data_IF_246944749602
#
_entry.id   IF_246944749602
#
_cell.length_a   1.000
_cell.length_b   1.000
_cell.length_c   1.000
_cell.angle_alpha   90.00
_cell.angle_beta   90.00
_cell.angle_gamma   90.00
#
_symmetry.space_group_name_H-M   'P 1'
#
loop_
_entity.id
_entity.type
_entity.pdbx_description
1 polymer ?
#
# COMPACT_ATOMS: atom_id res chain seq x y z
N UNK A 1 11.18 -49.48 44.12
CA UNK A 1 11.05 -47.73 43.80
C UNK A 1 10.47 -47.55 42.50
N UNK A 2 9.53 -46.89 42.72
CA UNK A 2 9.34 -46.83 41.19
C UNK A 2 9.57 -45.40 40.77
N UNK A 3 10.16 -45.10 39.46
CA UNK A 3 9.89 -44.15 38.51
C UNK A 3 9.22 -43.25 38.22
N UNK A 4 8.97 -42.27 38.71
CA UNK A 4 8.13 -40.73 38.47
C UNK A 4 8.63 -39.77 37.71
N UNK A 5 8.29 -40.41 36.14
CA UNK A 5 8.43 -39.38 34.78
C UNK A 5 7.83 -39.48 33.85
N UNK A 6 6.61 -38.60 34.40
CA UNK A 6 5.73 -38.17 33.15
C UNK A 6 4.74 -37.13 34.17
N UNK A 7 5.40 -35.97 34.01
CA UNK A 7 4.54 -34.19 34.05
C UNK A 7 4.66 -33.33 33.19
N UNK A 8 5.83 -33.58 32.30
CA UNK A 8 5.72 -32.55 31.81
C UNK A 8 4.99 -31.84 30.23
N UNK A 9 4.00 -33.48 29.80
CA UNK A 9 3.38 -32.86 28.91
C UNK A 9 1.63 -32.79 28.94
N UNK A 10 1.35 -32.26 30.15
CA UNK A 10 0.03 -31.94 31.18
C UNK A 10 0.20 -30.94 31.11
N UNK A 11 1.08 -30.26 31.51
CA UNK A 11 1.57 -28.81 32.54
C UNK A 11 1.55 -27.50 31.39
N UNK A 12 1.72 -28.22 30.05
CA UNK A 12 1.96 -27.28 28.85
C UNK A 12 -0.12 -26.50 28.36
N UNK A 13 -0.58 -27.56 28.42
CA UNK A 13 -1.90 -27.55 27.84
C UNK A 13 -2.77 -26.78 29.26
N UNK A 14 -2.35 -27.13 30.47
CA UNK A 14 -3.04 -26.36 31.88
C UNK A 14 -2.63 -24.90 31.38
N UNK A 15 -1.37 -24.30 31.06
CA UNK A 15 -0.99 -23.52 31.33
C UNK A 15 -1.73 -22.18 29.99
N UNK A 16 -1.78 -22.94 28.83
CA UNK A 16 -2.27 -22.63 27.79
C UNK A 16 -3.86 -22.28 27.69
N UNK A 17 -4.40 -23.31 28.57
CA UNK A 17 -6.23 -23.20 29.04
C UNK A 17 -6.46 -22.25 29.96
N UNK A 18 -5.11 -21.44 30.72
CA UNK A 18 -5.24 -20.47 31.73
C UNK A 18 -4.82 -19.24 31.66
N UNK A 19 -4.31 -19.33 29.89
CA UNK A 19 -4.15 -18.13 29.60
C UNK A 19 -5.17 -17.79 28.03
N UNK A 20 -5.47 -18.63 27.83
CA UNK A 20 -6.45 -18.56 27.00
C UNK A 20 -7.69 -17.09 26.66
N UNK A 21 -8.39 -17.19 28.00
CA UNK A 21 -9.33 -15.82 28.36
C UNK A 21 -8.59 -14.88 28.12
N UNK A 22 -7.51 -14.49 28.60
CA UNK A 22 -6.57 -13.59 28.22
C UNK A 22 -6.10 -12.82 26.59
N UNK A 23 -5.84 -13.98 26.33
CA UNK A 23 -5.75 -13.96 24.77
C UNK A 23 -6.97 -13.35 24.35
N UNK A 24 -7.66 -14.03 24.32
CA UNK A 24 -9.46 -13.78 23.94
C UNK A 24 -9.67 -12.48 24.20
N UNK A 25 -9.42 -12.40 25.12
CA UNK A 25 -9.39 -10.33 25.59
C UNK A 25 -8.73 -9.55 24.82
N UNK A 26 -7.03 -9.93 24.66
CA UNK A 26 -6.31 -9.22 24.21
C UNK A 26 -6.68 -8.89 22.40
N UNK A 27 -6.99 -10.27 21.87
CA UNK A 27 -7.99 -10.19 20.13
C UNK A 27 -9.12 -9.36 20.73
N UNK A 28 -9.80 -9.37 21.58
CA UNK A 28 -11.08 -8.57 21.66
C UNK A 28 -10.83 -6.81 21.21
N UNK A 29 -9.83 -6.43 22.33
CA UNK A 29 -9.48 -5.15 22.38
C UNK A 29 -8.41 -4.67 21.45
N UNK A 30 -7.74 -5.54 20.48
CA UNK A 30 -7.40 -5.28 19.27
C UNK A 30 -8.06 -5.02 18.08
N UNK A 31 -9.39 -5.62 17.90
CA UNK A 31 -10.58 -5.65 17.40
C UNK A 31 -10.97 -3.86 17.76
N UNK A 32 -11.60 -4.15 18.88
CA UNK A 32 -11.99 -3.03 19.60
C UNK A 32 -11.14 -1.58 19.01
N UNK A 33 -10.00 -1.60 18.92
CA UNK A 33 -9.64 -0.39 18.15
C UNK A 33 -8.94 -0.27 16.49
N UNK A 34 -9.09 -1.04 16.23
CA UNK A 34 -9.04 -1.38 14.81
C UNK A 34 -10.69 -0.44 14.16
N UNK A 35 -11.67 -1.24 15.25
CA UNK A 35 -13.11 -0.42 14.52
C UNK A 35 -13.09 1.23 15.20
N UNK A 36 -12.29 1.47 15.97
CA UNK A 36 -12.32 2.81 16.48
C UNK A 36 -11.60 3.45 15.56
N UNK A 37 -10.48 3.11 15.23
CA UNK A 37 -9.33 3.71 13.99
C UNK A 37 -10.37 4.19 13.01
N UNK A 38 -11.72 3.08 12.29
CA UNK A 38 -12.70 3.07 11.52
C UNK A 38 -13.19 4.63 11.49
N UNK A 39 -13.78 4.91 12.50
CA UNK A 39 -15.04 5.75 13.01
C UNK A 39 -14.27 7.12 12.55
N UNK A 40 -12.87 7.38 12.10
CA UNK A 40 -12.79 8.30 11.87
C UNK A 40 -11.56 8.19 10.70
N UNK A 41 -11.64 7.37 10.08
CA UNK A 41 -11.09 7.48 8.88
C UNK A 41 -11.25 7.70 7.78
N UNK A 42 -10.61 8.91 7.18
CA UNK A 42 -10.37 9.65 6.15
C UNK A 42 -10.40 9.21 4.71
N UNK A 43 -11.46 8.75 4.16
CA UNK A 43 -11.44 8.29 2.38
C UNK A 43 -10.81 9.23 2.11
N UNK A 44 -9.27 8.90 1.31
CA UNK A 44 -9.04 9.90 0.14
C UNK A 44 -10.38 10.20 -1.14
N UNK A 45 -10.67 11.38 -1.31
CA UNK A 45 -11.61 11.47 -2.65
C UNK A 45 -11.90 10.84 -4.38
N UNK A 46 -10.20 10.42 -4.17
CA UNK A 46 -10.15 9.75 -5.17
C UNK A 46 -9.99 8.47 -5.13
N UNK A 47 -10.49 7.95 -3.88
CA UNK A 47 -9.58 6.16 -3.78
C UNK A 47 -10.79 5.47 -4.46
N UNK A 48 -11.95 6.09 -5.13
CA UNK A 48 -12.22 4.63 -6.22
C UNK A 48 -12.09 5.08 -7.90
N UNK A 49 -10.77 5.96 -8.08
CA UNK A 49 -10.56 6.23 -9.38
C UNK A 49 -9.59 5.32 -9.99
N UNK A 50 -9.66 5.04 -11.16
CA UNK A 50 -8.77 4.10 -11.10
C UNK A 50 -7.79 5.01 -13.20
N UNK A 51 -7.35 4.85 -13.43
CA UNK A 51 -6.54 5.37 -14.31
C UNK A 51 -6.96 4.53 -15.70
N UNK A 52 -7.64 5.17 -16.51
CA UNK A 52 -7.25 4.03 -17.53
C UNK A 52 -6.35 4.51 -18.98
N UNK A 53 -5.45 3.71 -19.41
CA UNK A 53 -3.95 4.04 -19.76
C UNK A 53 -4.49 3.82 -21.54
N UNK A 54 -5.68 2.95 -21.62
CA UNK A 54 -5.58 2.73 -22.80
C UNK A 54 -5.44 3.45 -24.17
N UNK A 55 -5.70 4.59 -23.70
CA UNK A 55 -5.42 5.60 -25.05
C UNK A 55 -4.03 6.21 -24.97
N UNK A 56 -3.22 5.62 -24.21
CA UNK A 56 -1.64 6.40 -23.78
C UNK A 56 -0.72 5.41 -23.07
N UNK A 57 -1.12 3.86 -23.86
CA UNK A 57 -0.66 2.57 -23.62
C UNK A 57 1.12 2.97 -23.82
N UNK A 58 1.05 3.44 -25.23
CA UNK A 58 3.08 3.22 -25.70
C UNK A 58 3.76 4.27 -24.71
N UNK A 59 3.10 5.61 -24.41
CA UNK A 59 3.66 6.17 -23.67
C UNK A 59 3.64 6.11 -22.40
N UNK A 60 3.00 5.38 -21.47
CA UNK A 60 2.82 4.98 -20.45
C UNK A 60 3.89 3.44 -20.04
N UNK A 61 3.86 2.84 -21.45
CA UNK A 61 4.64 1.97 -21.75
C UNK A 61 6.69 2.39 -21.41
N UNK A 62 6.46 3.80 -22.33
CA UNK A 62 7.93 4.00 -22.26
C UNK A 62 8.66 4.85 -21.06
N UNK A 63 7.21 5.16 -20.44
CA UNK A 63 7.21 5.91 -18.96
C UNK A 63 7.78 5.06 -17.97
N UNK A 64 7.49 4.02 -18.50
CA UNK A 64 7.87 2.74 -17.11
C UNK A 64 9.09 2.40 -17.44
N UNK A 65 9.55 1.73 -18.60
CA UNK A 65 10.42 2.11 -19.30
C UNK A 65 11.67 2.46 -18.22
N UNK A 66 11.35 3.98 -18.43
CA UNK A 66 12.39 4.95 -17.81
C UNK A 66 12.28 4.84 -16.42
N UNK A 67 11.46 4.64 -15.85
CA UNK A 67 11.22 4.68 -13.96
C UNK A 67 11.68 3.21 -13.56
N UNK A 68 11.77 2.20 -14.89
CA UNK A 68 12.57 0.96 -14.27
C UNK A 68 14.31 0.94 -13.79
N UNK A 69 14.54 1.97 -14.53
CA UNK A 69 15.81 2.05 -14.53
C UNK A 69 16.34 2.40 -13.07
N UNK A 70 15.56 3.44 -12.50
CA UNK A 70 16.03 4.48 -11.18
C UNK A 70 15.12 3.51 -10.43
N UNK A 71 13.92 3.16 -9.88
CA UNK A 71 13.11 2.37 -9.01
C UNK A 71 13.74 2.43 -7.82
N UNK A 72 14.23 1.88 -8.12
CA UNK A 72 15.09 0.45 -6.80
C UNK A 72 15.84 1.69 -6.10
N UNK A 73 16.87 2.70 -6.23
CA UNK A 73 17.52 3.48 -5.74
C UNK A 73 16.99 4.67 -5.33
N UNK A 74 16.03 5.18 -6.03
CA UNK A 74 14.99 5.88 -5.98
C UNK A 74 14.20 5.35 -4.24
N UNK A 75 13.50 4.39 -4.29
CA UNK A 75 13.18 3.85 -3.05
C UNK A 75 14.17 3.41 -1.33
N UNK A 76 14.79 3.03 -2.21
CA UNK A 76 16.00 3.07 -1.18
C UNK A 76 16.65 4.21 -0.57
N UNK A 77 16.36 5.47 -1.58
CA UNK A 77 16.97 6.65 -0.81
C UNK A 77 18.64 6.60 -1.56
N UNK A 78 18.88 5.61 -2.01
CA UNK A 78 20.84 5.68 -2.52
C UNK A 78 21.05 6.27 -3.58
N UNK A 79 20.11 6.67 -4.44
CA UNK A 79 20.26 7.71 -5.61
C UNK A 79 20.26 9.03 -4.84
N UNK A 80 21.33 10.26 -5.65
CA UNK A 80 21.72 11.24 -5.08
C UNK A 80 20.33 11.86 -6.10
N UNK A 81 19.18 12.33 -5.53
CA UNK A 81 18.38 13.09 -6.01
C UNK A 81 18.94 14.41 -6.50
N UNK A 82 19.26 15.18 -6.12
CA UNK A 82 19.91 16.24 -6.55
C UNK A 82 20.43 16.86 -7.96
N UNK A 83 20.85 15.64 -8.05
CA UNK A 83 22.02 15.32 -9.55
C UNK A 83 21.08 15.10 -10.54
N UNK A 84 20.29 13.71 -9.77
CA UNK A 84 19.78 13.29 -11.04
C UNK A 84 18.50 13.33 -11.59
N UNK A 85 17.61 14.20 -10.31
CA UNK A 85 16.27 14.28 -11.17
C UNK A 85 16.41 15.34 -12.11
N UNK A 86 16.48 15.90 -12.53
CA UNK A 86 16.77 17.09 -13.97
C UNK A 86 16.88 15.84 -15.06
N UNK A 87 17.88 14.98 -15.14
CA UNK A 87 17.87 13.74 -16.07
C UNK A 87 16.82 12.56 -16.41
N UNK A 88 16.23 12.23 -14.76
CA UNK A 88 15.21 11.15 -14.90
C UNK A 88 13.88 12.64 -15.51
N UNK A 89 13.80 13.44 -15.21
CA UNK A 89 12.67 14.62 -15.72
C UNK A 89 12.81 14.51 -16.77
N UNK A 90 13.66 14.91 -17.68
CA UNK A 90 14.06 14.93 -19.37
C UNK A 90 13.82 13.57 -19.84
N UNK A 91 14.11 12.42 -19.13
CA UNK A 91 13.82 10.98 -20.58
C UNK A 91 12.62 10.68 -19.98
N UNK A 92 11.90 11.31 -19.13
CA UNK A 92 10.17 11.05 -18.85
C UNK A 92 9.43 12.49 -19.75
N UNK A 93 9.87 13.11 -19.91
CA UNK A 93 9.45 13.83 -20.92
C UNK A 93 9.53 13.22 -22.37
N UNK A 94 10.32 13.02 -22.40
CA UNK A 94 11.06 12.35 -23.94
C UNK A 94 10.09 10.85 -24.02
N UNK A 95 9.68 10.28 -23.10
CA UNK A 95 9.42 9.48 -23.62
C UNK A 95 7.73 9.81 -23.26
N UNK A 96 6.64 10.59 -23.08
CA UNK A 96 5.70 11.55 -22.86
C UNK A 96 5.09 11.05 -22.28
N UNK A 97 5.61 11.50 -20.55
CA UNK A 97 5.03 12.15 -19.75
C UNK A 97 3.77 13.19 -19.06
N UNK A 98 4.31 13.81 -20.46
CA UNK A 98 3.07 15.47 -20.45
C UNK A 98 1.75 14.47 -21.12
N UNK A 99 1.89 13.54 -22.03
CA UNK A 99 1.07 12.73 -22.86
C UNK A 99 0.10 12.23 -21.78
N UNK A 100 0.95 11.31 -20.79
CA UNK A 100 0.25 10.60 -19.90
C UNK A 100 -0.50 11.56 -18.81
N UNK A 101 0.23 12.65 -18.41
CA UNK A 101 -0.23 13.77 -17.02
C UNK A 101 -1.57 14.27 -17.78
N UNK A 102 -1.85 14.45 -18.86
CA UNK A 102 -2.80 15.32 -19.49
C UNK A 102 -4.56 14.13 -19.62
N UNK A 103 -3.94 13.00 -20.23
CA UNK A 103 -5.08 12.01 -19.95
C UNK A 103 -5.38 11.93 -18.85
N UNK A 104 -4.23 11.45 -18.10
CA UNK A 104 -5.18 11.03 -16.14
C UNK A 104 -5.47 12.38 -16.06
N UNK A 105 -5.39 13.99 -15.92
CA UNK A 105 -6.35 14.93 -15.79
C UNK A 105 -7.66 15.09 -16.68
N UNK A 106 -7.46 14.24 -17.87
CA UNK A 106 -8.87 14.77 -18.38
C UNK A 106 -9.86 13.59 -17.75
N UNK A 107 -9.34 12.16 -17.91
CA UNK A 107 -10.37 11.16 -16.83
C UNK A 107 -10.78 11.34 -15.46
N UNK A 108 -9.64 11.87 -14.49
CA UNK A 108 -10.06 12.71 -12.93
C UNK A 108 -10.95 14.01 -13.00
N UNK A 109 -10.89 14.84 -14.18
CA UNK A 109 -11.89 16.02 -14.07
C UNK A 109 -12.99 14.80 -14.66
N UNK A 110 -13.38 14.70 -15.43
CA UNK A 110 -14.80 13.36 -16.12
C UNK A 110 -14.81 12.91 -15.20
N UNK A 111 -14.10 12.20 -13.65
CA UNK A 111 -14.87 11.71 -12.79
C UNK A 111 -15.72 12.00 -11.54
N UNK A 112 -14.88 13.93 -11.48
CA UNK A 112 -15.12 14.36 -10.40
C UNK A 112 -16.21 15.18 -10.95
N UNK A 113 -16.52 15.31 -11.92
CA UNK A 113 -17.82 15.89 -12.93
C UNK A 113 -19.07 14.58 -12.17
N UNK A 114 -18.79 13.92 -12.77
CA UNK A 114 -19.15 12.53 -12.20
C UNK A 114 -20.27 12.64 -10.60
N UNK A 115 -19.28 12.45 -10.18
CA UNK A 115 -19.22 12.56 -8.76
C UNK A 115 -20.28 13.31 -7.99
N UNK A 116 -19.86 14.66 -8.60
CA UNK A 116 -20.58 16.30 -8.62
C UNK A 116 -22.17 16.00 -9.25
N UNK A 117 -22.52 14.88 -10.21
CA UNK A 117 -23.82 15.22 -10.05
C UNK A 117 -25.17 14.38 -9.73
N UNK A 118 -24.14 13.36 -8.27
CA UNK A 118 -25.45 12.44 -8.21
C UNK A 118 -25.36 12.98 -6.37
#
# INVERSE_FOLDING_TARGET
MPKSRKKSHVDGLGRFNAIRPAVNVLYSLLWEKVYADYENAILSTLGSFSFDKTNVEPEHAACNAVMGKYMAELYTGTLDIDEMLPTIQEELRVAGYETVMAEAQAQLDAYLAAEAAD
#
